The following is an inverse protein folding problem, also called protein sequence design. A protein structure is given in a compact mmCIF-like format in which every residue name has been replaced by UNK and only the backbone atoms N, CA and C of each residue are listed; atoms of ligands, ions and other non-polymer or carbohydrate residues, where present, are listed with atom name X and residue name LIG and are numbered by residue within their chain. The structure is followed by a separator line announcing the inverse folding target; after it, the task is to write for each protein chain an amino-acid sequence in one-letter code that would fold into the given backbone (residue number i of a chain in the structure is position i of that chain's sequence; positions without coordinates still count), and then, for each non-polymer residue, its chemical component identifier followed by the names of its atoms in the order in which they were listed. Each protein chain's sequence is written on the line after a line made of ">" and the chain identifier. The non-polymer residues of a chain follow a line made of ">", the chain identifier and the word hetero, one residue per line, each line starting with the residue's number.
data_IF_304134914936
#
_entry.id   IF_304134914936
#
_cell.length_a   1.000
_cell.length_b   1.000
_cell.length_c   1.000
_cell.angle_alpha   90.00
_cell.angle_beta   90.00
_cell.angle_gamma   90.00
#
_symmetry.space_group_name_H-M   'P 1'
#
loop_
_entity.id
_entity.type
_entity.pdbx_description
1 polymer ?
#
# COMPACT_ATOMS: atom_id res chain seq x y z
N UNK A 1 -1.25 -8.59 -22.21
CA UNK A 1 -2.37 -8.28 -21.43
C UNK A 1 -2.55 -9.17 -20.03
N UNK A 2 -1.73 -9.11 -18.65
CA UNK A 2 -2.05 -9.77 -17.83
C UNK A 2 -3.02 -9.51 -16.78
N UNK A 3 -3.23 -10.70 -16.24
CA UNK A 3 -4.55 -10.31 -15.03
C UNK A 3 -3.71 -10.93 -13.88
N UNK A 4 -4.32 -9.73 -12.56
CA UNK A 4 -3.70 -10.08 -11.14
C UNK A 4 -4.67 -11.28 -10.53
N UNK A 5 -4.40 -12.39 -10.20
CA UNK A 5 -4.71 -13.10 -9.23
C UNK A 5 -5.22 -13.51 -7.91
N UNK A 6 -3.88 -12.53 -7.05
CA UNK A 6 -4.03 -12.17 -5.74
C UNK A 6 -3.61 -10.74 -5.50
N UNK A 7 -4.21 -10.45 -4.27
CA UNK A 7 -3.87 -8.97 -3.51
C UNK A 7 -2.87 -9.44 -2.41
N UNK A 8 -2.13 -8.64 -2.19
CA UNK A 8 -1.03 -8.01 -0.71
C UNK A 8 -1.81 -6.90 0.01
N UNK A 9 -2.41 -6.47 1.03
CA UNK A 9 -2.79 -5.55 1.35
C UNK A 9 -1.37 -5.52 2.50
N UNK A 10 -0.48 -4.79 2.55
CA UNK A 10 0.02 -4.17 4.13
C UNK A 10 -0.68 -3.31 4.77
N UNK A 11 -0.49 -3.89 6.31
CA UNK A 11 -1.47 -3.66 7.78
C UNK A 11 -1.02 -3.77 8.44
N UNK A 12 0.12 -4.17 9.00
CA UNK A 12 0.86 -4.20 10.07
C UNK A 12 1.62 -2.86 10.68
N UNK A 13 1.57 -1.90 10.18
CA UNK A 13 2.17 -0.40 11.33
C UNK A 13 1.52 -0.16 12.29
N UNK A 14 2.58 0.30 13.26
CA UNK A 14 2.01 0.88 14.13
C UNK A 14 1.26 2.58 14.57
N UNK A 15 1.23 2.91 12.89
CA UNK A 15 0.55 4.34 12.72
C UNK A 15 0.62 5.55 14.13
N UNK A 16 1.83 5.79 14.19
CA UNK A 16 2.57 6.56 15.08
C UNK A 16 1.55 7.87 14.88
N UNK A 17 1.86 8.44 13.55
CA UNK A 17 1.41 9.75 13.29
C UNK A 17 -0.03 10.20 13.64
N UNK A 18 -0.60 8.84 14.03
CA UNK A 18 -2.08 9.07 13.89
C UNK A 18 -2.66 8.82 15.99
N UNK A 19 -1.89 8.85 16.22
CA UNK A 19 -1.68 9.17 17.66
C UNK A 19 -2.63 10.19 18.07
N UNK A 20 -3.22 9.73 19.16
CA UNK A 20 -3.92 8.86 20.01
C UNK A 20 -4.56 7.89 19.52
N UNK A 21 -5.03 8.11 18.45
CA UNK A 21 -6.19 7.32 17.86
C UNK A 21 -5.68 5.73 17.67
N UNK A 22 -4.35 5.31 17.02
CA UNK A 22 -3.84 4.54 16.95
C UNK A 22 -3.18 3.62 18.21
N UNK A 23 -3.23 4.08 19.41
CA UNK A 23 -3.41 3.36 20.74
C UNK A 23 -3.56 1.93 20.79
N UNK A 24 -5.45 2.37 20.20
CA UNK A 24 -6.73 1.44 20.16
C UNK A 24 -6.88 1.02 19.28
N UNK A 25 -7.00 1.60 18.12
CA UNK A 25 -7.07 0.82 16.74
C UNK A 25 -5.96 0.67 15.76
N UNK A 26 -5.77 -0.56 15.20
CA UNK A 26 -4.87 -0.20 13.78
C UNK A 26 -5.33 0.76 13.05
N UNK A 27 -4.68 1.49 12.14
CA UNK A 27 -4.66 2.79 11.29
C UNK A 27 -5.30 1.86 10.03
N UNK A 28 -5.18 0.53 9.90
CA UNK A 28 -6.54 0.63 8.31
C UNK A 28 -7.77 -0.01 8.68
N UNK A 29 -8.05 -0.13 10.47
CA UNK A 29 -9.42 -0.14 10.58
C UNK A 29 -10.06 0.76 11.58
N UNK A 30 -9.52 2.12 11.03
CA UNK A 30 -9.74 3.37 11.77
C UNK A 30 -11.00 3.67 10.76
N UNK A 31 -12.22 4.09 11.26
CA UNK A 31 -13.69 3.88 10.32
C UNK A 31 -13.22 5.87 10.27
N UNK A 32 -13.76 6.24 9.19
CA UNK A 32 -14.06 7.65 8.35
C UNK A 32 -15.08 7.75 7.97
N UNK A 33 -15.84 8.68 8.32
CA UNK A 33 -17.15 8.76 8.02
C UNK A 33 -17.93 7.24 8.25
N UNK A 34 -17.95 6.69 9.19
CA UNK A 34 -18.37 5.31 9.44
C UNK A 34 -17.99 3.94 9.26
N UNK A 35 -17.19 3.82 8.21
CA UNK A 35 -16.77 2.93 7.33
C UNK A 35 -15.18 2.97 7.46
N UNK A 36 -14.63 1.24 7.56
CA UNK A 36 -13.24 1.30 7.97
C UNK A 36 -12.48 1.32 6.85
N UNK A 37 -11.12 2.00 7.10
CA UNK A 37 -10.40 2.32 5.47
C UNK A 37 -10.00 1.12 4.80
N UNK A 38 -9.78 0.08 5.65
CA UNK A 38 -9.44 -1.33 4.78
C UNK A 38 -10.72 -1.62 3.89
N UNK A 39 -11.84 -1.50 4.22
CA UNK A 39 -13.28 -2.52 4.05
C UNK A 39 -13.44 -2.05 2.35
N UNK A 40 -13.14 -0.42 2.03
CA UNK A 40 -13.12 0.38 1.39
C UNK A 40 -12.40 -0.39 -0.23
N UNK A 41 -11.13 -0.97 0.88
CA UNK A 41 -9.96 -1.62 -0.09
C UNK A 41 -10.50 -2.86 -0.73
N UNK A 42 -10.84 -3.72 0.52
CA UNK A 42 -11.46 -5.48 0.31
C UNK A 42 -12.56 -5.17 -0.64
N UNK A 43 -13.62 -3.91 -0.84
CA UNK A 43 -14.32 -4.12 -1.74
C UNK A 43 -13.92 -3.97 -3.35
N UNK A 44 -13.26 -2.75 -3.41
CA UNK A 44 -12.76 -2.73 -4.37
C UNK A 44 -11.78 -3.75 -5.34
N UNK A 45 -11.33 -4.63 -4.26
CA UNK A 45 -10.40 -6.01 -4.92
C UNK A 45 -11.69 -6.96 -5.67
N UNK A 46 -12.82 -7.12 -4.67
CA UNK A 46 -13.56 -7.97 -5.29
C UNK A 46 -14.47 -7.27 -6.34
N UNK A 47 -14.76 -6.13 -6.14
CA UNK A 47 -15.44 -5.64 -7.70
C UNK A 47 -14.56 -5.73 -9.00
N UNK A 48 -13.62 -5.66 -8.72
CA UNK A 48 -12.54 -6.37 -9.85
C UNK A 48 -12.37 -7.85 -9.84
N UNK A 49 -12.91 -8.58 -9.12
CA UNK A 49 -12.75 -10.23 -8.93
C UNK A 49 -11.53 -10.49 -9.00
N UNK A 50 -10.74 -9.80 -8.17
CA UNK A 50 -9.58 -9.92 -6.93
C UNK A 50 -10.45 -10.91 -5.73
N UNK A 51 -10.48 -12.06 -5.68
CA UNK A 51 -11.10 -12.78 -4.74
C UNK A 51 -9.79 -13.70 -3.40
N UNK A 52 -8.66 -13.46 -3.85
CA UNK A 52 -7.30 -14.11 -3.08
C UNK A 52 -6.80 -12.95 -2.42
N UNK A 53 -6.79 -12.78 -0.85
CA UNK A 53 -6.60 -11.16 -0.42
C UNK A 53 -5.50 -11.78 0.69
N UNK A 54 -4.18 -11.84 0.77
CA UNK A 54 -3.59 -11.70 2.00
C UNK A 54 -3.17 -10.54 3.11
N UNK A 55 -4.03 -10.34 3.93
CA UNK A 55 -3.89 -9.03 4.89
C UNK A 55 -2.05 -9.21 5.36
N UNK A 56 -1.11 -8.51 5.68
CA UNK A 56 -0.36 -8.78 6.54
C UNK A 56 -0.72 -8.12 7.48
N UNK A 57 -1.05 -8.30 8.72
CA UNK A 57 -0.88 -7.90 10.25
C UNK A 57 0.46 -7.54 11.19
N UNK A 58 0.12 -7.00 11.86
CA UNK A 58 1.59 -7.28 13.10
C UNK A 58 0.79 -6.50 14.41
N UNK A 59 0.77 -5.03 14.14
CA UNK A 59 0.49 -4.21 15.51
C UNK A 59 -1.25 -4.66 15.72
N UNK A 60 -1.75 -4.39 16.73
CA UNK A 60 -3.10 -5.09 17.75
C UNK A 60 -3.60 -5.97 16.69
N UNK A 61 -3.08 -7.27 15.79
CA UNK A 61 -3.56 -8.07 14.68
C UNK A 61 -4.53 -8.90 15.06
N UNK A 62 -4.72 -9.00 16.17
CA UNK A 62 -5.64 -9.60 17.35
C UNK A 62 -7.33 -8.77 16.45
N UNK A 63 -7.00 -7.70 16.44
CA UNK A 63 -8.69 -6.95 15.66
C UNK A 63 -8.93 -6.47 14.20
N UNK A 64 -7.25 -7.82 13.53
CA UNK A 64 -8.34 -7.78 12.12
C UNK A 64 -9.36 -9.22 12.01
N UNK A 65 -9.12 -10.07 13.15
CA UNK A 65 -9.35 -11.64 13.15
C UNK A 65 -10.99 -11.24 12.41
N UNK A 66 -11.86 -10.30 12.38
CA UNK A 66 -13.38 -10.52 12.00
C UNK A 66 -13.17 -10.28 10.94
N UNK A 67 -12.20 -9.67 10.03
CA UNK A 67 -12.05 -9.54 8.19
C UNK A 67 -12.04 -10.75 7.40
N UNK A 68 -11.37 -11.82 8.01
CA UNK A 68 -11.39 -13.44 7.52
C UNK A 68 -13.10 -13.82 7.53
N UNK A 69 -13.67 -13.68 8.42
CA UNK A 69 -15.07 -14.26 8.86
C UNK A 69 -16.30 -12.83 7.98
N UNK A 70 -15.97 -12.00 7.67
CA UNK A 70 -16.58 -10.60 7.05
C UNK A 70 -16.16 -10.84 5.54
N UNK A 71 -15.46 -10.98 4.91
CA UNK A 71 -15.36 -11.16 3.83
C UNK A 71 -14.43 -12.89 3.13
N UNK A 72 -14.97 -13.26 2.17
CA UNK A 72 -14.61 -14.06 1.87
C UNK A 72 -12.69 -14.18 1.01
N UNK A 73 -12.16 -14.93 1.23
CA UNK A 73 -11.05 -15.04 0.90
C UNK A 73 -9.69 -14.30 1.00
N UNK A 74 -10.03 -14.19 2.28
CA UNK A 74 -9.52 -13.14 2.99
C UNK A 74 -8.21 -14.16 3.81
N UNK A 75 -7.15 -13.78 4.15
CA UNK A 75 -6.37 -14.67 4.73
C UNK A 75 -5.30 -13.69 4.44
N UNK A 76 -5.61 -14.16 6.96
CA UNK A 76 -4.34 -12.98 7.85
C UNK A 76 -3.28 -13.77 7.95
N UNK A 77 -1.73 -12.94 7.63
CA UNK A 77 -0.47 -13.46 7.85
C UNK A 77 0.10 -12.30 8.58
N UNK A 78 0.74 -13.20 9.46
CA UNK A 78 1.31 -12.46 10.75
C UNK A 78 2.72 -11.95 9.84
N UNK A 79 3.31 -10.62 10.12
CA UNK A 79 4.46 -10.53 10.69
C UNK A 79 4.99 -9.94 11.91
N UNK A 80 6.22 -10.72 12.29
CA UNK A 80 6.69 -10.77 13.52
C UNK A 80 7.71 -9.44 13.84
N UNK A 81 8.31 -8.71 12.52
CA UNK A 81 9.16 -7.87 12.23
C UNK A 81 8.51 -6.29 12.32
N UNK A 82 6.95 -6.41 12.67
CA UNK A 82 6.22 -4.94 12.28
C UNK A 82 6.54 -3.84 13.33
N UNK A 83 7.34 -3.93 14.59
CA UNK A 83 8.08 -2.99 14.89
C UNK A 83 9.76 -2.71 15.33
N UNK A 84 10.38 -3.96 14.26
CA UNK A 84 11.72 -3.65 14.15
C UNK A 84 11.79 -3.03 12.65
N UNK A 85 11.13 -3.62 11.37
CA UNK A 85 12.06 -3.35 9.76
C UNK A 85 10.28 -2.59 9.13
N UNK A 86 10.73 -1.97 8.35
CA UNK A 86 10.29 -1.52 7.86
C UNK A 86 9.30 -2.31 7.05
N UNK A 87 8.38 -1.57 6.06
CA UNK A 87 7.18 -2.65 4.73
C UNK A 87 8.11 -3.54 4.34
N UNK A 88 9.73 -3.88 4.38
CA UNK A 88 9.87 -4.80 3.91
C UNK A 88 10.02 -6.31 4.17
N UNK A 89 10.08 -6.04 5.67
CA UNK A 89 9.10 -6.67 6.70
C UNK A 89 7.84 -7.43 6.02
N UNK A 90 6.88 -6.87 5.66
CA UNK A 90 5.77 -7.36 5.39
C UNK A 90 5.71 -8.27 4.37
N UNK A 91 6.47 -7.72 3.10
CA UNK A 91 6.27 -8.35 1.78
C UNK A 91 7.33 -9.64 1.55
N UNK A 92 7.99 -9.73 2.73
CA UNK A 92 9.17 -11.03 3.19
C UNK A 92 7.94 -12.18 3.52
N UNK A 93 6.81 -11.63 4.65
CA UNK A 93 6.05 -13.15 4.78
C UNK A 93 5.15 -13.36 3.77
N UNK A 94 4.93 -12.51 2.73
CA UNK A 94 3.88 -13.41 1.77
C UNK A 94 4.86 -13.45 0.18
N UNK A 95 5.85 -13.13 0.49
CA UNK A 95 7.21 -13.22 -0.56
C UNK A 95 6.43 -14.41 -1.92
N UNK A 96 5.63 -15.67 -1.00
CA UNK A 96 5.02 -16.69 -2.29
C UNK A 96 4.12 -16.57 -2.86
N UNK A 97 3.75 -15.24 -2.65
CA UNK A 97 2.30 -14.22 -2.82
C UNK A 97 2.61 -13.29 -4.17
N UNK A 98 3.57 -13.16 -4.80
CA UNK A 98 4.04 -12.22 -5.54
C UNK A 98 3.89 -12.13 -7.22
N UNK A 99 3.37 -13.65 -7.46
CA UNK A 99 3.25 -13.49 -8.78
C UNK A 99 2.04 -13.34 -9.55
N UNK A 100 1.86 -12.01 -10.32
CA UNK A 100 0.59 -11.79 -10.67
C UNK A 100 -0.55 -11.13 -9.73
N UNK A 101 0.03 -10.38 -9.04
CA UNK A 101 -0.44 -10.12 -7.45
C UNK A 101 -0.52 -8.14 -7.85
N UNK A 102 -1.33 -7.81 -6.95
CA UNK A 102 -1.28 -6.41 -6.68
C UNK A 102 -1.21 -6.41 -5.77
N UNK A 103 -0.55 -5.09 -5.06
CA UNK A 103 0.07 -5.15 -3.44
C UNK A 103 -0.47 -3.59 -3.21
N UNK A 104 -0.76 -3.48 -1.95
CA UNK A 104 -1.15 -1.96 -1.95
C UNK A 104 -1.35 -1.64 -0.37
N UNK A 105 -1.69 -0.54 0.01
CA UNK A 105 -1.40 -0.35 1.71
C UNK A 105 -2.96 -0.06 2.26
N UNK A 106 -3.58 -0.87 3.80
CA UNK A 106 -4.58 -1.15 3.87
C UNK A 106 -4.57 0.38 4.94
N UNK A 107 -4.33 1.51 4.52
CA UNK A 107 -4.92 3.02 5.53
C UNK A 107 -5.29 3.75 3.93
N UNK A 108 -5.73 3.33 2.98
CA UNK A 108 -6.18 4.26 1.65
C UNK A 108 -7.53 4.01 1.85
N UNK A 109 -8.17 5.15 1.72
CA UNK A 109 -10.01 4.98 0.89
C UNK A 109 -9.92 5.04 -0.57
N UNK A 110 -10.48 4.13 -1.02
CA UNK A 110 -10.58 3.95 -2.69
C UNK A 110 -11.98 4.44 -2.67
N UNK A 111 -11.64 5.67 -3.60
CA UNK A 111 -13.16 6.08 -3.71
C UNK A 111 -13.75 5.62 -5.39
N UNK A 112 -12.62 5.19 -5.73
CA UNK A 112 -12.94 4.69 -7.27
C UNK A 112 -12.40 3.05 -7.36
N UNK A 113 -13.42 2.26 -7.89
CA UNK A 113 -12.47 0.59 -7.55
C UNK A 113 -12.23 0.57 -8.96
N UNK A 114 -12.62 1.20 -10.08
CA UNK A 114 -11.65 1.21 -11.16
C UNK A 114 -10.21 1.19 -11.74
N UNK A 115 -9.56 2.08 -10.36
CA UNK A 115 -8.27 1.86 -10.10
C UNK A 115 -7.52 0.35 -9.94
N UNK A 116 -8.38 -0.27 -9.27
CA UNK A 116 -7.95 -1.45 -8.81
C UNK A 116 -8.28 -2.54 -9.85
N UNK A 117 -8.59 -2.66 -10.91
CA UNK A 117 -8.05 -3.61 -12.14
C UNK A 117 -7.33 -4.69 -11.70
N UNK A 118 -8.36 -5.72 -12.08
CA UNK A 118 -7.16 -6.52 -12.19
C UNK A 118 -6.44 -7.25 -13.81
N UNK A 119 -6.88 -6.17 -14.72
CA UNK A 119 -5.99 -6.36 -16.09
C UNK A 119 -4.82 -4.72 -16.00
N UNK A 120 -4.14 -5.67 -16.53
CA UNK A 120 -2.37 -4.53 -16.41
C UNK A 120 -1.74 -4.80 -18.01
N UNK A 121 -0.66 -4.61 -18.44
CA UNK A 121 -0.18 -4.69 -19.66
C UNK A 121 1.46 -5.01 -19.10
N UNK A 122 1.51 -4.48 -17.70
CA UNK A 122 3.26 -4.32 -17.53
C UNK A 122 3.15 -4.37 -15.87
N UNK A 123 4.42 -4.94 -15.23
CA UNK A 123 4.07 -4.01 -13.85
C UNK A 123 4.57 -2.44 -13.41
N UNK A 124 3.73 -2.34 -12.35
CA UNK A 124 4.18 -0.75 -12.11
C UNK A 124 3.27 0.00 -11.16
N UNK A 125 3.07 1.09 -11.23
CA UNK A 125 2.55 1.89 -9.96
C UNK A 125 1.12 2.40 -10.78
N UNK A 126 -0.01 2.45 -9.62
CA UNK A 126 -0.68 3.76 -10.08
C UNK A 126 -0.44 5.20 -9.90
N UNK A 127 -0.84 6.17 -10.12
CA UNK A 127 0.00 7.37 -10.09
C UNK A 127 -0.83 8.75 -10.66
N UNK A 128 -0.58 9.29 -9.99
CA UNK A 128 -1.62 11.10 -10.46
C UNK A 128 -0.45 12.02 -10.91
N UNK A 129 -0.35 12.64 -11.53
CA UNK A 129 0.22 13.80 -12.67
C UNK A 129 -0.10 15.30 -11.76
N UNK A 130 0.73 15.29 -11.24
CA UNK A 130 0.79 16.78 -10.69
C UNK A 130 2.09 18.05 -11.04
N UNK A 131 1.76 19.13 -11.65
CA UNK A 131 2.81 20.42 -11.10
C UNK A 131 2.89 20.91 -10.11
N UNK A 132 1.94 20.56 -9.13
CA UNK A 132 2.16 20.56 -7.32
C UNK A 132 3.76 20.65 -6.95
N UNK A 133 3.54 21.85 -5.91
CA UNK A 133 5.15 21.12 -5.49
C UNK A 133 4.21 20.03 -4.52
N UNK A 134 5.09 19.22 -3.82
CA UNK A 134 5.12 17.81 -3.30
C UNK A 134 6.15 17.26 -2.55
N UNK A 135 5.92 16.98 -1.35
CA UNK A 135 6.97 16.19 -0.96
C UNK A 135 6.63 14.57 -0.62
N UNK A 136 6.02 13.96 -1.14
CA UNK A 136 5.79 12.80 -2.07
C UNK A 136 6.53 12.35 -3.18
N UNK A 137 6.37 10.90 -3.48
CA UNK A 137 7.19 10.63 -4.36
C UNK A 137 6.99 10.80 -5.80
N UNK A 138 7.75 11.31 -6.39
CA UNK A 138 7.95 11.59 -7.89
C UNK A 138 8.67 10.48 -8.74
N UNK A 139 7.64 9.83 -9.96
CA UNK A 139 8.19 9.17 -10.90
C UNK A 139 8.79 10.12 -11.91
N UNK A 140 9.40 9.65 -12.96
CA UNK A 140 9.51 10.29 -14.44
C UNK A 140 9.48 9.40 -15.41
N UNK A 141 9.34 9.45 -16.45
CA UNK A 141 8.70 8.34 -17.29
C UNK A 141 8.90 8.81 -18.81
N UNK A 142 9.70 7.90 -19.21
CA UNK A 142 10.29 8.14 -20.86
C UNK A 142 9.46 7.13 -21.82
N UNK A 143 8.71 7.04 -22.64
CA UNK A 143 8.43 6.01 -23.22
C UNK A 143 7.56 4.88 -22.97
N UNK A 144 6.92 5.58 -22.13
CA UNK A 144 6.25 4.50 -21.28
C UNK A 144 6.83 3.58 -20.31
N UNK A 145 8.06 3.98 -19.98
CA UNK A 145 9.07 3.08 -18.66
C UNK A 145 9.28 4.40 -17.72
N UNK A 146 9.47 4.01 -16.26
CA UNK A 146 9.71 4.81 -15.16
C UNK A 146 11.18 4.83 -15.26
N UNK A 147 11.74 6.57 -15.66
CA UNK A 147 13.13 6.11 -15.67
C UNK A 147 13.67 6.58 -14.46
N UNK A 148 13.36 6.99 -13.50
CA UNK A 148 13.60 7.61 -11.72
C UNK A 148 12.48 7.87 -11.26
N UNK A 149 12.75 7.85 -9.31
CA UNK A 149 11.69 8.25 -8.37
C UNK A 149 12.79 9.04 -7.42
N UNK A 150 12.24 10.69 -7.07
CA UNK A 150 12.33 11.15 -6.13
C UNK A 150 11.95 10.89 -4.81
N UNK A 151 12.30 10.18 -4.08
CA UNK A 151 11.37 10.33 -2.75
C UNK A 151 11.51 11.24 -1.66
N UNK A 152 11.87 12.56 -2.15
CA UNK A 152 12.08 13.88 -1.63
C UNK A 152 11.07 14.85 -2.18
N UNK A 153 10.02 14.42 -3.21
CA UNK A 153 9.38 15.03 -3.84
C UNK A 153 9.55 16.15 -4.73
N UNK A 154 9.23 17.20 -5.33
CA UNK A 154 9.35 17.72 -6.51
C UNK A 154 8.03 18.62 -6.97
N UNK A 155 8.13 18.84 -7.82
CA UNK A 155 7.25 20.09 -8.33
C UNK A 155 6.29 19.86 -9.98
N UNK A 156 6.80 18.69 -10.23
CA UNK A 156 6.58 17.60 -11.45
C UNK A 156 6.94 16.24 -11.54
N UNK A 157 5.85 15.50 -11.87
CA UNK A 157 5.72 14.21 -11.98
C UNK A 157 4.98 13.27 -11.98
N UNK A 158 4.90 12.11 -11.74
CA UNK A 158 3.77 11.25 -11.42
C UNK A 158 3.58 11.24 -10.27
N UNK A 159 3.56 11.48 -9.29
CA UNK A 159 3.03 11.10 -7.42
C UNK A 159 2.49 9.92 -7.67
N UNK A 160 3.27 8.85 -6.88
CA UNK A 160 3.09 7.34 -6.81
C UNK A 160 2.73 6.97 -5.50
N UNK A 161 1.23 6.73 -5.72
CA UNK A 161 0.41 5.86 -4.73
C UNK A 161 0.82 4.29 -4.08
N UNK A 162 0.57 4.08 -2.87
CA UNK A 162 1.10 2.35 -2.89
C UNK A 162 0.19 1.60 -3.16
N UNK A 163 0.09 1.18 -4.51
CA UNK A 163 -0.76 0.67 -5.54
C UNK A 163 0.05 -0.08 -6.27
N UNK A 164 0.13 -1.22 -6.61
CA UNK A 164 1.30 -1.72 -7.70
C UNK A 164 0.57 -2.84 -8.33
N UNK A 165 1.09 -3.03 -9.49
CA UNK A 165 1.11 -4.72 -9.82
C UNK A 165 2.07 -4.95 -10.24
N UNK A 166 2.21 -6.14 -10.26
CA UNK A 166 3.17 -7.31 -10.52
C UNK A 166 3.48 -8.30 -11.27
N UNK A 167 3.64 -8.64 -12.58
CA UNK A 167 3.60 -9.76 -13.68
C UNK A 167 4.01 -11.31 -12.98
N UNK A 168 3.81 -11.98 -13.43
CA UNK A 168 4.05 -13.59 -12.48
C UNK A 168 5.40 -13.58 -12.74
N UNK A 169 6.38 -13.21 -13.93
CA UNK A 169 8.20 -12.63 -14.25
C UNK A 169 8.56 -11.84 -13.03
N UNK A 170 7.98 -10.64 -12.93
CA UNK A 170 8.45 -9.60 -12.31
C UNK A 170 8.13 -10.08 -10.68
N UNK A 171 6.93 -10.51 -10.28
CA UNK A 171 7.07 -11.16 -9.01
C UNK A 171 8.20 -12.13 -8.66
N UNK A 172 7.93 -12.93 -9.32
CA UNK A 172 9.47 -13.93 -9.14
C UNK A 172 10.60 -13.12 -8.80
N UNK A 173 10.92 -12.44 -9.79
CA UNK A 173 12.29 -11.23 -9.46
C UNK A 173 12.23 -10.53 -8.46
N UNK A 174 10.82 -9.94 -7.58
CA UNK A 174 11.02 -9.36 -6.92
C UNK A 174 10.68 -10.15 -5.39
N UNK A 175 10.37 -11.35 -5.51
CA UNK A 175 11.07 -12.56 -4.39
C UNK A 175 12.09 -12.18 -4.33
N UNK A 176 13.15 -12.50 -5.17
CA UNK A 176 14.44 -13.35 -5.05
C UNK A 176 15.37 -11.54 -4.36
N UNK A 177 14.78 -10.52 -4.88
CA UNK A 177 15.38 -9.33 -4.41
C UNK A 177 14.80 -8.73 -2.52
N UNK A 178 13.73 -9.55 -2.67
CA UNK A 178 13.34 -9.44 -1.21
C UNK A 178 13.64 -10.23 0.19
N UNK A 179 14.21 -11.70 -0.97
CA UNK A 179 15.03 -12.21 -0.20
C UNK A 179 16.84 -11.95 0.29
N UNK A 180 17.24 -11.62 -0.95
CA UNK A 180 18.35 -11.22 -0.78
C UNK A 180 18.68 -9.64 0.12
N UNK A 181 17.70 -8.92 0.27
CA UNK A 181 17.48 -7.41 0.64
C UNK A 181 17.30 -7.73 2.18
N UNK A 182 16.81 -8.62 2.54
CA UNK A 182 15.74 -9.15 4.10
C UNK A 182 17.25 -9.91 4.59
N UNK A 183 18.03 -10.83 4.02
CA UNK A 183 19.22 -11.28 4.48
C UNK A 183 20.33 -10.12 4.62
N UNK A 184 20.33 -9.27 4.42
CA UNK A 184 20.92 -8.17 4.21
C UNK A 184 20.58 -7.15 5.46
N UNK A 185 21.22 -7.05 6.62
CA UNK A 185 20.99 -6.31 7.90
C UNK A 185 20.72 -5.06 7.89
N UNK A 186 21.66 -3.99 7.11
CA UNK A 186 21.50 -2.47 6.81
C UNK A 186 20.61 -2.69 5.85
N UNK A 187 19.70 -3.12 5.16
CA UNK A 187 18.86 -2.98 4.22
C UNK A 187 17.36 -3.80 4.63
N UNK A 188 17.39 -4.01 5.86
CA UNK A 188 16.06 -4.41 6.67
C UNK A 188 15.21 -3.27 6.78
N UNK A 189 15.46 -1.64 7.11
CA UNK A 189 15.26 -0.61 6.95
C UNK A 189 14.59 -0.03 5.95
N UNK A 190 15.19 -0.63 4.45
CA UNK A 190 14.86 -0.26 3.25
C UNK A 190 13.44 0.05 2.71
N UNK A 191 13.17 0.74 2.02
CA UNK A 191 11.47 0.92 1.68
C UNK A 191 11.50 -0.33 0.20
N UNK A 192 11.42 -1.18 0.13
CA UNK A 192 10.69 -2.11 -0.63
C UNK A 192 12.12 -2.01 -1.66
N UNK A 193 12.37 -3.48 -1.85
CA UNK A 193 13.62 -3.73 -3.15
C UNK A 193 13.56 -3.64 -4.27
N UNK A 194 12.54 -3.05 -4.56
CA UNK A 194 12.35 -2.42 -6.02
C UNK A 194 13.04 -0.73 -6.20
N UNK A 195 13.20 -0.07 -5.07
CA UNK A 195 14.27 1.08 -5.07
C UNK A 195 16.33 0.48 -4.99
N UNK A 196 16.23 -0.62 -4.40
CA UNK A 196 17.43 -1.22 -4.83
C UNK A 196 17.60 -2.04 -6.07
N UNK A 197 17.11 -2.47 -6.40
CA UNK A 197 16.76 -3.25 -7.67
C UNK A 197 16.16 -1.90 -9.15
N UNK A 198 15.73 -1.36 -8.67
CA UNK A 198 14.97 -0.13 -9.72
C UNK A 198 15.02 0.05 -11.40
N UNK A 199 16.73 -0.26 -11.54
CA UNK A 199 17.41 -0.79 -13.11
C UNK A 199 16.54 -2.08 -13.85
N UNK A 200 16.28 -2.88 -12.52
CA UNK A 200 15.94 -4.61 -13.40
C UNK A 200 14.74 -4.78 -14.05
N UNK A 201 14.01 -3.53 -13.69
CA UNK A 201 12.39 -4.02 -13.92
C UNK A 201 11.87 -2.77 -14.73
N UNK A 202 11.11 -3.53 -15.84
CA UNK A 202 10.54 -2.12 -17.07
C UNK A 202 8.88 -2.02 -16.34
N UNK A 203 9.28 -1.39 -15.33
CA UNK A 203 7.90 -0.39 -14.53
C UNK A 203 7.26 0.74 -15.37
N UNK A 204 6.06 0.59 -15.69
CA UNK A 204 4.68 1.42 -15.76
C UNK A 204 4.48 2.14 -15.27
N UNK A 205 3.23 3.32 -15.64
CA UNK A 205 2.26 3.85 -14.72
C UNK A 205 0.60 3.62 -14.90
N UNK A 206 0.07 3.37 -14.26
CA UNK A 206 -1.17 3.03 -14.17
C UNK A 206 -1.99 4.56 -13.92
N UNK A 207 -2.70 5.42 -14.80
CA UNK A 207 -2.92 6.95 -14.86
C UNK A 207 -4.40 6.25 -13.92
N UNK A 208 -4.24 7.70 -12.64
CA UNK A 208 -5.49 7.82 -12.02
C UNK A 208 -5.90 9.61 -11.61
N UNK A 209 -6.93 9.78 -11.29
CA UNK A 209 -7.13 10.69 -10.48
C UNK A 209 -6.40 11.17 -9.21
N UNK A 210 -6.71 12.45 -8.50
CA UNK A 210 -6.54 12.81 -7.31
C UNK A 210 -7.54 12.49 -6.15
N UNK A 211 -8.85 11.97 -6.72
CA UNK A 211 -9.58 12.02 -5.87
C UNK A 211 -10.16 10.46 -6.02
N UNK A 212 -9.65 9.98 -7.18
CA UNK A 212 -9.83 7.96 -7.03
C UNK A 212 -9.39 7.54 -5.84
N UNK A 213 -8.70 8.10 -4.60
CA UNK A 213 -8.00 7.76 -4.00
C UNK A 213 -7.72 8.69 -2.54
N UNK A 214 -7.73 8.49 -1.31
CA UNK A 214 -6.81 8.80 -0.11
C UNK A 214 -6.11 8.10 0.72
N UNK A 215 -4.77 8.69 1.06
CA UNK A 215 -3.91 8.02 2.00
C UNK A 215 -4.24 9.10 3.11
N UNK A 216 -4.15 8.49 4.29
CA UNK A 216 -4.48 9.19 5.84
C UNK A 216 -3.10 8.82 6.42
N UNK A 217 -2.44 10.03 6.56
CA UNK A 217 -1.20 9.72 7.36
C UNK A 217 -0.93 10.25 8.67
N UNK A 218 -2.31 11.56 8.93
CA UNK A 218 -1.74 12.35 10.20
C UNK A 218 -3.21 11.78 10.78
N UNK A 219 -2.96 12.60 11.79
CA UNK A 219 -4.10 12.81 12.34
C UNK A 219 -5.05 14.17 12.30
N UNK A 220 -4.76 15.04 11.30
CA UNK A 220 -4.52 16.38 10.91
C UNK A 220 -5.83 15.74 9.48
N UNK A 221 -5.14 15.32 9.34
CA UNK A 221 -5.70 14.83 7.91
C UNK A 221 -6.85 13.90 8.11
N UNK A 222 -7.09 12.77 9.06
CA UNK A 222 -7.87 12.27 9.40
C UNK A 222 -9.35 13.10 9.94
N UNK A 223 -8.74 14.13 10.79
CA UNK A 223 -9.52 15.33 11.23
C UNK A 223 -10.42 15.78 10.02
N UNK A 224 -9.78 16.68 9.00
CA UNK A 224 -9.79 17.11 7.74
C UNK A 224 -11.14 16.31 7.24
N UNK A 225 -11.57 14.62 7.01
CA UNK A 225 -12.30 13.97 6.62
C UNK A 225 -13.35 13.63 7.13
N UNK A 226 -12.51 13.37 8.42
CA UNK A 226 -13.59 13.04 9.44
C UNK A 226 -13.48 13.88 11.43
N UNK A 227 -14.86 15.21 10.47
CA UNK A 227 -14.57 16.21 11.67
C UNK A 227 -15.31 15.51 13.29
N UNK A 228 -15.80 13.83 13.71
CA UNK A 228 -15.44 13.05 14.69
C UNK A 228 -14.56 13.21 15.58
N UNK A 229 -13.29 13.03 15.08
CA UNK A 229 -11.79 13.35 15.42
C UNK A 229 -11.51 14.55 16.20
N UNK A 230 -12.09 15.95 16.07
CA UNK A 230 -11.60 16.95 16.86
C UNK A 230 -11.42 16.77 17.96
N UNK A 231 -12.19 15.89 19.04
CA UNK A 231 -11.50 15.87 20.01
C UNK A 231 -10.52 14.88 20.70
N UNK A 232 -10.27 14.14 19.53
CA UNK A 232 -8.60 13.28 20.09
C UNK A 232 -7.85 14.20 19.74
N UNK A 233 -7.63 14.85 19.22
CA UNK A 233 -6.72 16.07 18.98
C UNK A 233 -6.10 17.32 20.11
N UNK A 234 -7.24 17.23 20.49
CA UNK A 234 -6.89 17.81 22.24
C UNK A 234 -6.46 17.18 23.27
N UNK A 235 -6.03 15.90 23.08
CA UNK A 235 -5.70 15.02 23.89
C UNK A 235 -4.41 15.02 23.87
N UNK A 236 -3.71 15.56 22.69
CA UNK A 236 -2.27 15.63 22.42
C UNK A 236 -1.30 16.88 23.01
N UNK A 237 -2.36 18.03 23.76
CA UNK A 237 -2.05 19.35 23.88
C UNK A 237 -2.00 19.50 25.25
#
# INVERSE_FOLDING_TARGET
>A
MHKVKQAIIMAAGLGKRMRPVTLETPKPLIKVNGERMIDTVIRGLHANGINEIYIVVGYLKEQFESLSKEYKGVTLVETPFFDVYNNISSLYVVREHLEDAIILDGDQIIYNDAILTSKFEKSGYNAVWTEKSTDEWLMQVERGKVVSCSRTGGTKGWQLYSVSRWTAKDGIKLRKHLEEEFENKDNRQIYVAMFCHFEDYDLGIMPMQEDDIVEIDSLEELIALDSSYKDEGRRQK
#
